data_IF_576355033995
#
_entry.id   IF_576355033995
#
_cell.length_a   1.000
_cell.length_b   1.000
_cell.length_c   1.000
_cell.angle_alpha   90.00
_cell.angle_beta   90.00
_cell.angle_gamma   90.00
#
_symmetry.space_group_name_H-M   'P 1'
#
loop_
_entity.id
_entity.type
_entity.pdbx_description
1 polymer ?
#
# COMPACT_ATOMS: atom_id res chain seq x y z
N UNK A 1 12.88 -7.94 20.15
CA UNK A 1 12.38 -8.62 19.14
C UNK A 1 12.79 -7.84 17.84
N UNK A 2 12.63 -8.93 17.14
CA UNK A 2 13.76 -8.36 15.84
C UNK A 2 12.50 -8.11 14.60
N UNK A 3 12.08 -6.66 13.67
CA UNK A 3 11.00 -6.80 13.20
C UNK A 3 11.59 -6.73 11.72
N UNK A 4 12.72 -6.87 11.47
CA UNK A 4 13.69 -7.43 10.20
C UNK A 4 14.55 -8.55 10.38
N UNK A 5 15.77 -8.03 9.32
CA UNK A 5 16.46 -9.01 9.07
C UNK A 5 17.57 -8.62 9.16
N UNK A 6 17.67 -6.76 9.85
CA UNK A 6 19.23 -6.18 10.28
C UNK A 6 18.67 -5.99 11.82
N UNK A 7 17.63 -6.80 12.48
CA UNK A 7 17.24 -6.72 13.69
C UNK A 7 16.11 -5.93 14.59
N UNK A 8 16.21 -5.27 15.25
CA UNK A 8 14.86 -4.78 15.89
C UNK A 8 15.19 -3.46 16.75
N UNK A 9 15.24 -2.14 16.07
CA UNK A 9 15.65 -1.39 17.18
C UNK A 9 13.99 -0.68 17.67
N UNK A 10 14.31 -0.55 19.23
CA UNK A 10 13.20 -0.27 20.59
C UNK A 10 12.89 1.41 20.00
N UNK A 11 11.43 1.51 19.70
CA UNK A 11 11.35 3.19 19.39
C UNK A 11 11.96 4.20 20.21
N UNK A 12 12.42 3.70 21.42
CA UNK A 12 12.69 4.61 22.69
C UNK A 12 14.17 5.01 21.95
N UNK A 13 14.59 4.32 21.25
CA UNK A 13 15.83 4.66 20.71
C UNK A 13 16.05 6.01 19.47
N UNK A 14 14.86 6.15 19.20
CA UNK A 14 14.32 7.37 17.70
C UNK A 14 13.53 8.59 18.79
N UNK A 15 13.58 8.65 20.09
CA UNK A 15 13.00 9.43 20.76
C UNK A 15 12.88 11.40 20.07
N UNK A 16 14.29 11.16 18.98
CA UNK A 16 13.88 12.62 18.12
C UNK A 16 13.00 13.03 17.39
N UNK A 17 12.23 11.64 16.92
CA UNK A 17 11.49 11.08 15.86
C UNK A 17 10.23 10.49 16.28
N UNK A 18 9.74 11.17 17.68
CA UNK A 18 8.76 10.33 18.08
C UNK A 18 7.77 11.54 17.20
N UNK A 19 7.53 12.60 17.64
CA UNK A 19 6.47 13.67 16.66
C UNK A 19 6.10 13.25 15.87
N UNK A 20 6.98 12.74 15.07
CA UNK A 20 7.03 12.03 13.26
C UNK A 20 6.02 10.49 13.68
N UNK A 21 6.66 9.64 14.80
CA UNK A 21 5.71 8.43 14.74
C UNK A 21 4.07 8.72 15.61
N UNK A 22 4.07 10.05 16.45
CA UNK A 22 2.86 10.32 16.51
C UNK A 22 1.78 10.50 15.16
N UNK A 23 2.15 11.25 14.43
CA UNK A 23 1.54 11.61 13.01
C UNK A 23 1.10 10.64 12.27
N UNK A 24 2.12 9.55 12.12
CA UNK A 24 2.20 7.68 11.53
C UNK A 24 1.27 7.60 12.10
N UNK A 25 1.42 7.56 13.29
CA UNK A 25 0.17 6.85 14.04
C UNK A 25 -1.49 7.00 14.23
N UNK A 26 -1.13 8.47 14.25
CA UNK A 26 -2.87 9.04 14.23
C UNK A 26 -2.95 8.73 12.55
N UNK A 27 -2.05 8.31 11.65
CA UNK A 27 -2.84 8.27 10.30
C UNK A 27 -3.36 6.88 9.96
N UNK A 28 -2.53 5.50 10.60
CA UNK A 28 -1.79 4.28 10.13
C UNK A 28 -2.98 3.79 11.49
N UNK A 29 -3.16 4.48 13.04
CA UNK A 29 -3.70 3.44 13.78
C UNK A 29 -2.34 2.54 14.32
N UNK A 30 -1.31 2.23 14.55
CA UNK A 30 -0.46 1.77 14.86
C UNK A 30 1.22 2.10 13.89
N UNK A 31 2.22 2.13 14.64
CA UNK A 31 3.40 2.64 14.25
C UNK A 31 4.40 1.02 13.35
N UNK A 32 4.10 1.37 12.12
CA UNK A 32 4.34 0.25 10.96
C UNK A 32 5.82 0.01 11.24
N UNK A 33 6.49 -1.37 11.48
CA UNK A 33 8.07 -1.40 11.71
C UNK A 33 8.79 -1.13 10.13
N UNK A 34 8.37 -1.24 8.92
CA UNK A 34 8.98 -0.31 7.89
C UNK A 34 9.22 0.96 8.10
N UNK A 35 8.95 2.28 9.47
CA UNK A 35 8.97 3.46 9.32
C UNK A 35 10.32 3.21 10.89
N UNK A 36 10.00 2.35 11.26
CA UNK A 36 11.04 2.03 12.65
C UNK A 36 12.13 1.29 11.93
N UNK A 37 12.31 0.46 11.04
CA UNK A 37 13.60 -0.05 9.76
C UNK A 37 13.97 1.23 9.23
N UNK A 38 13.18 2.59 8.75
CA UNK A 38 13.83 4.10 8.12
C UNK A 38 14.33 4.19 9.46
N UNK A 39 13.98 4.71 10.41
CA UNK A 39 14.25 5.41 11.51
C UNK A 39 15.57 5.48 11.76
N UNK A 40 16.90 4.49 11.31
CA UNK A 40 18.21 4.25 11.86
C UNK A 40 18.51 5.38 11.21
N UNK A 41 18.31 5.78 10.02
CA UNK A 41 18.12 7.20 9.02
C UNK A 41 17.30 8.12 9.17
N UNK A 42 17.37 8.83 10.08
CA UNK A 42 16.26 9.81 10.40
C UNK A 42 15.85 10.32 8.83
N UNK A 43 16.45 11.16 8.13
CA UNK A 43 16.02 11.97 7.12
C UNK A 43 15.44 11.44 5.93
N UNK A 44 16.06 9.81 5.53
CA UNK A 44 15.24 9.09 4.90
C UNK A 44 13.56 8.66 5.66
N UNK A 45 13.44 8.84 6.84
CA UNK A 45 12.02 8.59 7.26
C UNK A 45 11.40 9.49 7.27
N UNK A 46 12.27 10.68 7.48
CA UNK A 46 11.41 12.04 7.62
C UNK A 46 10.81 12.12 6.02
N UNK A 47 12.01 11.89 5.34
CA UNK A 47 11.20 12.43 3.30
C UNK A 47 10.19 11.21 2.88
N UNK A 48 10.48 10.12 3.11
CA UNK A 48 9.62 8.66 3.43
C UNK A 48 8.29 9.08 3.50
N UNK A 49 8.04 9.86 4.77
CA UNK A 49 6.79 10.38 5.72
C UNK A 49 6.69 11.49 4.89
N UNK A 50 6.67 12.43 4.36
CA UNK A 50 6.30 13.64 3.74
C UNK A 50 5.83 13.20 2.68
N UNK A 51 6.37 12.13 1.79
CA UNK A 51 6.24 11.88 0.20
C UNK A 51 4.90 11.24 0.76
N UNK A 52 4.67 10.36 1.40
CA UNK A 52 3.68 9.53 1.50
C UNK A 52 2.52 10.35 2.24
N UNK A 53 2.51 11.75 2.40
CA UNK A 53 1.50 12.26 3.17
C UNK A 53 1.07 13.42 2.14
N UNK A 54 2.06 13.62 1.24
CA UNK A 54 1.61 14.27 0.26
C UNK A 54 0.58 13.37 -0.74
N UNK A 55 1.25 12.24 -0.71
CA UNK A 55 0.35 11.44 -1.63
C UNK A 55 -0.78 11.28 -1.49
N UNK A 56 -1.09 10.62 -0.21
CA UNK A 56 -2.42 10.23 0.50
C UNK A 56 -3.08 11.21 0.44
N UNK A 57 -2.69 12.73 1.14
CA UNK A 57 -3.42 13.95 1.16
C UNK A 57 -3.69 14.35 0.32
N UNK A 58 -4.21 13.89 -1.54
CA UNK A 58 -4.95 14.10 -2.52
C UNK A 58 -5.97 13.93 -2.16
N UNK A 59 -7.37 15.04 -3.06
CA UNK A 59 -7.74 15.41 -3.04
C UNK A 59 -8.78 14.73 -4.44
N UNK A 60 -8.13 14.09 -5.23
CA UNK A 60 -7.98 13.72 -6.72
C UNK A 60 -8.26 12.22 -6.68
N UNK A 61 -8.43 11.66 -6.14
CA UNK A 61 -8.83 10.50 -5.88
C UNK A 61 -9.35 9.74 -4.09
N UNK A 62 -10.27 9.36 -4.09
CA UNK A 62 -10.80 9.00 -3.11
C UNK A 62 -9.86 7.73 -2.46
N UNK A 63 -10.05 7.66 -0.54
CA UNK A 63 -8.70 6.74 0.13
C UNK A 63 -8.90 5.44 -0.05
N UNK A 64 -10.33 4.75 -0.56
CA UNK A 64 -10.44 3.33 -0.88
C UNK A 64 -9.67 3.05 -2.15
N UNK A 65 -10.06 4.03 -2.69
CA UNK A 65 -9.70 3.50 -4.12
C UNK A 65 -7.74 3.28 -4.60
N UNK A 66 -6.93 4.37 -3.40
CA UNK A 66 -5.62 4.64 -3.45
C UNK A 66 -5.20 3.21 -2.40
N UNK A 67 -5.93 2.76 -1.34
CA UNK A 67 -5.59 1.18 -0.77
C UNK A 67 -5.88 0.36 -1.68
N UNK A 68 -6.80 0.41 -2.41
CA UNK A 68 -7.41 -0.86 -3.58
C UNK A 68 -5.64 -0.88 -4.72
N UNK A 69 -5.32 0.56 -5.14
CA UNK A 69 -4.41 0.71 -6.20
C UNK A 69 -3.13 0.09 -5.67
N UNK A 70 -2.50 0.43 -4.07
CA UNK A 70 -1.67 -0.12 -3.69
C UNK A 70 -1.44 -1.29 -3.01
N UNK A 71 -2.63 -2.28 -3.08
CA UNK A 71 -3.07 -3.34 -2.95
C UNK A 71 -2.94 -4.15 -4.13
N UNK A 72 -3.52 -3.65 -5.43
CA UNK A 72 -2.84 -4.62 -6.53
C UNK A 72 -1.90 -4.09 -7.20
N UNK A 73 -0.81 -3.44 -6.63
CA UNK A 73 0.66 -3.16 -7.00
C UNK A 73 1.01 -4.19 -5.87
N UNK A 74 0.79 -4.26 -4.70
CA UNK A 74 1.69 -5.36 -3.64
C UNK A 74 1.44 -6.78 -4.26
N UNK A 75 -0.19 -7.42 -4.13
CA UNK A 75 -0.57 -8.73 -4.52
C UNK A 75 0.29 -8.71 -6.16
N UNK A 76 1.00 -7.50 -7.05
CA UNK A 76 1.29 -8.07 -8.33
C UNK A 76 3.04 -8.12 -8.26
N UNK A 77 3.58 -7.47 -7.03
CA UNK A 77 5.08 -7.42 -6.59
C UNK A 77 4.80 -8.96 -5.65
N UNK A 78 4.37 -9.55 -5.13
CA UNK A 78 4.15 -10.55 -4.15
C UNK A 78 4.63 -10.10 -2.40
N UNK A 79 5.00 -8.68 -2.43
CA UNK A 79 4.89 -8.44 -0.92
C UNK A 79 3.62 -8.63 -0.26
N UNK A 80 3.81 -9.35 0.93
CA UNK A 80 3.29 -10.09 1.72
C UNK A 80 2.73 -9.18 2.97
N UNK A 81 4.18 -8.35 3.79
CA UNK A 81 3.71 -7.23 4.49
C UNK A 81 3.19 -5.99 3.93
N UNK A 82 3.02 -5.60 2.58
CA UNK A 82 2.23 -4.98 2.31
C UNK A 82 1.17 -5.08 1.96
N UNK A 83 0.62 -6.36 1.32
CA UNK A 83 -0.70 -6.60 1.02
C UNK A 83 -1.60 -6.47 2.48
N UNK A 84 -0.95 -7.14 3.64
CA UNK A 84 -2.10 -7.22 4.62
C UNK A 84 -2.12 -5.38 5.03
N UNK A 85 -1.13 -4.44 5.26
CA UNK A 85 -1.27 -3.46 5.52
C UNK A 85 -2.11 -2.59 4.57
N UNK A 86 -2.37 -2.85 3.13
CA UNK A 86 -3.20 -2.15 2.39
C UNK A 86 -4.52 -2.69 1.90
N UNK A 87 -4.74 -4.57 2.63
CA UNK A 87 -6.01 -4.88 2.45
C UNK A 87 -6.65 -4.69 3.85
N UNK A 88 -5.96 -4.37 5.44
CA UNK A 88 -6.43 -3.74 5.83
C UNK A 88 -6.46 -2.34 6.03
N UNK A 89 -5.96 -1.11 5.15
CA UNK A 89 -6.13 0.03 4.95
C UNK A 89 -7.46 0.21 4.34
N UNK A 90 -7.69 -0.77 3.17
CA UNK A 90 -9.04 -0.36 2.28
C UNK A 90 -10.24 -1.01 3.22
N UNK A 91 -10.09 -1.94 4.40
CA UNK A 91 -11.34 -2.18 4.68
C UNK A 91 -11.19 -0.95 5.66
N UNK A 92 -10.65 0.12 6.13
CA UNK A 92 -10.56 0.79 7.22
C UNK A 92 -11.01 1.78 6.52
N UNK A 93 -10.78 2.28 5.71
CA UNK A 93 -11.41 3.15 4.20
C UNK A 93 -12.65 2.96 3.65
N UNK A 94 -13.50 2.35 4.75
CA UNK A 94 -14.92 1.45 3.92
C UNK A 94 -14.91 1.13 2.86
N UNK A 95 -14.23 0.71 1.98
CA UNK A 95 -14.21 -0.28 0.32
C UNK A 95 -14.67 -1.16 0.95
N UNK A 96 -15.74 -1.60 0.48
CA UNK A 96 -16.44 -3.41 0.76
C UNK A 96 -15.96 -4.41 0.53
N UNK A 97 -16.28 -4.87 1.58
CA UNK A 97 -15.38 -6.73 1.84
C UNK A 97 -14.82 -7.47 0.29
N UNK A 98 -16.29 -7.59 -0.20
CA UNK A 98 -16.06 -8.03 -1.65
C UNK A 98 -15.81 -7.52 -2.48
N UNK A 99 -15.03 -6.39 -2.56
CA UNK A 99 -14.02 -5.48 -3.19
C UNK A 99 -12.54 -6.26 -3.39
N UNK A 100 -12.77 -6.47 -1.80
CA UNK A 100 -11.42 -6.63 -1.77
C UNK A 100 -11.34 -8.16 -1.33
N UNK A 101 -11.97 -8.87 -1.29
CA UNK A 101 -12.18 -10.34 -1.59
C UNK A 101 -11.78 -10.75 -3.19
N UNK A 102 -12.75 -10.02 -3.93
CA UNK A 102 -12.86 -10.08 -5.29
C UNK A 102 -11.14 -9.42 -6.38
N UNK A 103 -10.26 -8.88 -5.47
CA UNK A 103 -9.53 -8.36 -6.35
C UNK A 103 -8.49 -8.92 -6.90
N UNK A 104 -8.27 -10.29 -6.83
CA UNK A 104 -7.40 -11.17 -8.10
C UNK A 104 -8.11 -11.41 -9.04
N UNK A 105 -9.74 -11.73 -9.02
CA UNK A 105 -10.43 -11.69 -9.88
C UNK A 105 -10.99 -10.49 -10.32
N UNK A 106 -11.29 -9.40 -10.26
CA UNK A 106 -11.26 -8.37 -10.34
C UNK A 106 -12.51 -8.05 -11.43
N UNK A 107 -11.33 -8.70 -12.97
CA UNK A 107 -12.12 -8.15 -14.31
C UNK A 107 -13.66 -8.81 -14.28
N UNK A 108 -13.75 -10.09 -14.10
CA UNK A 108 -14.96 -11.02 -13.84
C UNK A 108 -15.97 -10.54 -12.63
N UNK A 109 -15.57 -9.52 -11.64
CA UNK A 109 -16.18 -9.11 -10.20
C UNK A 109 -17.43 -8.15 -10.68
N UNK A 110 -18.64 -8.30 -10.35
CA UNK A 110 -19.67 -7.46 -10.42
C UNK A 110 -19.59 -6.14 -9.31
N UNK A 111 -17.93 -6.19 -8.76
CA UNK A 111 -18.08 -4.91 -7.74
C UNK A 111 -17.40 -3.91 -7.78
N UNK A 112 -17.08 -4.54 -9.20
CA UNK A 112 -15.73 -3.33 -9.42
C UNK A 112 -16.28 -2.64 -11.20
N UNK A 113 -16.70 -1.51 -11.34
CA UNK A 113 -17.30 -0.75 -12.58
C UNK A 113 -15.90 -1.15 -13.52
N UNK A 114 -16.47 -0.77 -14.84
CA UNK A 114 -14.88 -0.43 -15.80
C UNK A 114 -13.93 0.54 -15.66
N UNK A 115 -14.37 2.30 -14.80
CA UNK A 115 -13.51 2.80 -14.30
C UNK A 115 -12.37 2.19 -13.07
N UNK A 116 -12.75 1.89 -12.28
CA UNK A 116 -12.27 1.36 -11.34
C UNK A 116 -11.04 -0.31 -11.96
N UNK A 117 -11.74 -1.06 -13.10
CA UNK A 117 -11.15 -2.11 -13.68
C UNK A 117 -10.00 -1.55 -14.16
N UNK A 118 -9.95 -0.40 -15.17
CA UNK A 118 -9.02 0.08 -16.00
C UNK A 118 -7.86 0.87 -14.92
N UNK A 119 -8.07 1.05 -13.76
CA UNK A 119 -7.29 1.57 -12.68
C UNK A 119 -6.46 0.26 -12.33
N UNK A 120 -6.72 -1.04 -11.53
CA UNK A 120 -6.35 -2.29 -11.74
C UNK A 120 -5.82 -2.88 -12.48
N UNK A 121 -5.90 -2.62 -13.35
CA UNK A 121 -5.03 -3.48 -14.91
C UNK A 121 -3.94 -2.66 -14.70
N UNK A 122 -3.97 -1.16 -14.56
CA UNK A 122 -2.51 -0.22 -14.55
C UNK A 122 -1.66 -0.67 -13.23
N UNK A 123 -2.56 -0.58 -12.16
CA UNK A 123 -1.74 -1.22 -11.00
C UNK A 123 -1.03 -2.64 -10.76
N UNK A 124 -2.08 -3.41 -10.93
CA UNK A 124 -1.44 -4.62 -11.67
C UNK A 124 0.12 -4.92 -12.75
N UNK A 125 -0.22 -4.77 -13.52
CA UNK A 125 0.85 -4.16 -14.63
C UNK A 125 2.16 -3.80 -14.23
N UNK A 126 1.91 -2.71 -13.55
CA UNK A 126 3.16 -1.75 -13.09
C UNK A 126 3.47 -2.48 -12.04
N UNK A 127 3.03 -2.96 -11.26
CA UNK A 127 3.46 -3.76 -9.86
C UNK A 127 4.42 -4.71 -10.19
N UNK A 128 4.78 -5.46 -11.70
CA UNK A 128 5.33 -6.33 -11.71
C UNK A 128 7.41 -6.23 -11.67
N UNK A 129 7.78 -6.84 -11.89
CA UNK A 129 8.97 -6.74 -12.27
C UNK A 129 9.66 -7.90 -13.63
N UNK A 130 9.86 -7.11 -14.92
CA UNK A 130 9.72 -6.21 -15.15
C UNK A 130 8.64 -5.16 -14.91
N UNK A 131 8.03 -4.29 -15.21
CA UNK A 131 6.63 -3.56 -15.23
C UNK A 131 6.32 -3.90 -16.79
N UNK A 132 5.22 -3.91 -16.73
CA UNK A 132 3.94 -4.13 -17.63
C UNK A 132 3.26 -3.04 -18.31
N UNK A 133 3.17 -2.38 -17.34
CA UNK A 133 2.59 -0.89 -18.03
C UNK A 133 2.79 -0.26 -19.59
N UNK A 134 1.99 -0.24 -20.07
CA UNK A 134 1.32 0.16 -21.80
C UNK A 134 0.63 0.73 -21.93
N UNK A 135 1.08 1.48 -23.34
CA UNK A 135 0.26 2.75 -24.09
C UNK A 135 -1.52 2.22 -23.41
N UNK A 136 -1.55 1.40 -23.60
CA UNK A 136 -3.07 0.92 -24.08
C UNK A 136 -3.97 0.85 -22.39
N UNK A 137 -2.98 0.98 -21.07
CA UNK A 137 -3.62 0.93 -19.96
C UNK A 137 -3.76 3.01 -19.73
N UNK A 138 -3.10 3.87 -19.98
CA UNK A 138 -3.10 5.04 -19.91
C UNK A 138 -4.17 4.97 -21.11
N UNK A 139 -4.45 4.93 -21.87
CA UNK A 139 -5.19 5.47 -23.25
C UNK A 139 -6.63 5.21 -22.89
N UNK A 140 -6.76 3.71 -22.26
CA UNK A 140 -8.29 3.11 -20.86
C UNK A 140 -8.48 3.96 -20.24
N UNK A 141 -7.49 4.71 -19.24
CA UNK A 141 -7.98 5.39 -17.67
C UNK A 141 -7.95 6.69 -18.45
N UNK A 142 -7.56 7.44 -19.65
CA UNK A 142 -7.97 8.88 -20.24
C UNK A 142 -9.58 8.71 -20.83
N UNK A 143 -9.83 7.62 -20.60
CA UNK A 143 -11.70 7.55 -20.81
C UNK A 143 -12.96 7.91 -19.73
N UNK A 144 -11.61 8.13 -18.39
CA UNK A 144 -12.50 7.77 -17.39
C UNK A 144 -11.69 8.87 -16.18
N UNK A 145 -10.55 9.26 -16.47
CA UNK A 145 -9.73 10.16 -15.84
C UNK A 145 -9.14 11.33 -15.96
N UNK A 146 -8.97 12.23 -15.56
CA UNK A 146 -8.01 13.12 -15.85
C UNK A 146 -6.49 13.10 -15.89
N UNK A 147 -5.46 13.44 -16.56
CA UNK A 147 -4.40 13.48 -16.31
C UNK A 147 -3.46 13.30 -14.66
N UNK A 148 -4.16 14.74 -14.05
CA UNK A 148 -3.83 14.72 -12.68
C UNK A 148 -3.55 13.56 -11.76
N UNK A 149 -5.24 12.50 -12.40
CA UNK A 149 -5.98 11.97 -10.94
C UNK A 149 -4.81 10.49 -11.54
N UNK A 150 -4.71 10.05 -12.32
CA UNK A 150 -3.99 9.06 -13.26
C UNK A 150 -2.14 9.85 -12.83
N UNK A 151 -1.94 10.62 -12.71
CA UNK A 151 -0.49 10.95 -12.50
C UNK A 151 -0.62 10.58 -10.66
N UNK A 152 -1.48 10.90 -9.53
CA UNK A 152 -1.81 10.43 -8.52
C UNK A 152 -2.07 9.19 -8.10
N UNK A 153 -2.57 8.28 -9.06
CA UNK A 153 -2.32 6.63 -9.43
C UNK A 153 -1.50 6.29 -9.11
N UNK A 154 -0.03 6.66 -10.57
CA UNK A 154 0.60 6.22 -10.68
C UNK A 154 1.70 6.49 -9.04
N UNK A 155 1.89 7.59 -8.40
CA UNK A 155 2.37 7.77 -7.55
C UNK A 155 2.24 7.16 -6.20
N UNK A 156 1.02 6.43 -6.08
CA UNK A 156 0.48 5.17 -5.20
C UNK A 156 1.53 4.05 -5.66
N UNK A 157 1.20 3.80 -7.16
CA UNK A 157 2.21 2.86 -7.40
C UNK A 157 3.39 2.56 -6.62
N UNK A 158 3.93 3.50 -7.05
CA UNK A 158 5.49 4.11 -7.18
C UNK A 158 6.10 4.13 -5.65
N UNK A 159 5.18 4.79 -5.00
CA UNK A 159 5.36 4.43 -3.30
C UNK A 159 5.49 3.37 -3.12
N UNK A 160 4.18 2.52 -2.99
CA UNK A 160 4.16 0.75 -3.02
C UNK A 160 5.39 0.32 -4.06
N UNK A 161 5.77 0.77 -4.89
CA UNK A 161 7.01 0.24 -5.62
C UNK A 161 8.57 0.52 -4.55
N UNK A 162 8.37 1.14 -4.22
CA UNK A 162 9.56 1.80 -3.08
C UNK A 162 9.08 0.70 -1.72
N UNK A 163 7.63 0.60 -1.19
CA UNK A 163 7.94 -0.26 0.02
C UNK A 163 8.04 -1.41 0.08
N UNK A 164 7.48 -2.25 -1.38
CA UNK A 164 7.43 -3.73 -1.47
C UNK A 164 8.69 -3.65 -1.42
N UNK A 165 9.73 -2.92 -2.30
CA UNK A 165 11.10 -4.07 -2.19
C UNK A 165 11.75 -3.54 -1.10
N UNK A 166 11.44 -2.42 -0.22
CA UNK A 166 11.74 -2.51 1.19
C UNK A 166 11.87 -3.16 1.83
N UNK A 167 10.56 -3.68 2.12
CA UNK A 167 9.80 -4.79 3.25
C UNK A 167 10.00 -6.06 2.89
N UNK A 168 10.67 -6.46 1.74
CA UNK A 168 10.87 -7.53 1.36
C UNK A 168 12.16 -7.78 1.20
N UNK A 169 12.66 -6.67 1.15
CA UNK A 169 14.32 -6.81 1.38
C UNK A 169 15.08 -6.51 2.59
N UNK A 170 14.43 -6.60 3.55
CA UNK A 170 14.32 -6.20 4.99
C UNK A 170 13.86 -7.25 5.50
N UNK A 171 13.08 -8.17 4.92
CA UNK A 171 12.13 -9.41 5.52
C UNK A 171 11.37 -8.55 6.60
N UNK A 172 10.75 -7.38 6.55
CA UNK A 172 9.83 -7.00 7.54
C UNK A 172 8.87 -7.63 8.19
N UNK A 173 8.78 -7.94 9.72
CA UNK A 173 7.57 -8.67 10.19
C UNK A 173 6.47 -7.75 10.23
N UNK A 174 5.04 -8.32 10.20
CA UNK A 174 4.15 -7.69 10.34
C UNK A 174 3.47 -7.34 11.78
N UNK A 175 3.03 -6.00 12.55
CA UNK A 175 2.18 -5.56 13.56
C UNK A 175 1.30 -6.50 13.51
N UNK A 176 1.05 -6.58 15.21
CA UNK A 176 -0.11 -7.13 15.34
C UNK A 176 -1.53 -6.99 14.74
N UNK A 177 -1.85 -5.36 14.61
CA UNK A 177 -3.46 -5.03 14.22
C UNK A 177 -3.44 -5.61 12.60
N UNK A 178 -2.56 -5.42 11.34
CA UNK A 178 -2.66 -5.76 9.82
C UNK A 178 -2.51 -7.53 10.56
N UNK A 179 -1.70 -8.09 11.04
CA UNK A 179 -1.52 -9.81 11.35
C UNK A 179 -3.05 -10.17 11.79
N UNK A 180 -3.56 -9.34 12.76
CA UNK A 180 -5.04 -10.10 12.91
C UNK A 180 -6.14 -10.29 11.93
N UNK A 181 -6.27 -8.89 11.64
CA UNK A 181 -6.86 -8.59 10.11
C UNK A 181 -6.47 -9.84 8.96
N UNK A 182 -5.21 -10.18 8.63
CA UNK A 182 -4.90 -11.28 8.04
C UNK A 182 -5.13 -12.75 8.57
N UNK A 183 -5.30 -13.05 9.82
CA UNK A 183 -5.31 -14.05 10.37
C UNK A 183 -7.02 -14.44 10.13
N UNK A 184 -8.11 -13.24 10.77
CA UNK A 184 -9.51 -13.51 10.67
C UNK A 184 -10.01 -13.18 8.98
N UNK A 185 -9.39 -12.75 8.22
CA UNK A 185 -10.57 -11.76 7.12
C UNK A 185 -9.77 -12.43 5.81
N UNK A 186 -8.13 -12.83 5.74
CA UNK A 186 -8.10 -12.61 4.16
C UNK A 186 -7.08 -14.33 4.35
N UNK A 187 -6.94 -15.28 5.43
CA UNK A 187 -6.69 -16.60 5.61
C UNK A 187 -7.66 -17.66 5.29
N UNK A 188 -8.89 -17.07 5.89
CA UNK A 188 -10.41 -17.65 5.23
C UNK A 188 -10.28 -18.15 3.65
N UNK A 189 -9.63 -17.35 3.21
CA UNK A 189 -9.93 -17.08 1.74
C UNK A 189 -9.07 -17.34 0.80
N UNK A 190 -7.76 -18.20 1.52
CA UNK A 190 -6.85 -19.13 0.91
C UNK A 190 -5.66 -17.87 0.52
N UNK A 191 -5.63 -16.46 0.93
CA UNK A 191 -4.34 -16.13 1.56
C UNK A 191 -3.25 -16.28 2.21
N UNK A 192 -1.64 -16.93 1.35
CA UNK A 192 -0.78 -17.51 2.01
C UNK A 192 0.34 -16.64 2.34
#
# INVERSE_FOLDING_TARGET
>A
MSYSFLGGESRDNFSDQEDLFKVIEGFMGYLPNSHLSMAVNPQLNQSFAALAGTIFSSQKIDQGSMQLIALASSLSSGCKYCQAHTSHGAHQTGVNEEKINDILRYQESPHYDDSEKAVLDLAFAAGKTPNQAEQEHFDNLLEYFSKEQITDMVAVIALFGFLNRWNDTLGSHLEDVPNSFVEEKLKPLGWK
#
